data_IF_183951917003
#
_entry.id   IF_183951917003
#
_cell.length_a   1.000
_cell.length_b   1.000
_cell.length_c   1.000
_cell.angle_alpha   90.00
_cell.angle_beta   90.00
_cell.angle_gamma   90.00
#
_symmetry.space_group_name_H-M   'P 1'
#
loop_
_entity.id
_entity.type
_entity.pdbx_description
1 polymer ?
#
# COMPACT_ATOMS: atom_id res chain seq x y z
N UNK A 1 -52.68 -47.74 31.06
CA UNK A 1 -52.94 -48.33 29.95
C UNK A 1 -52.14 -47.90 29.24
N UNK A 2 -50.74 -48.35 28.84
CA UNK A 2 -50.15 -49.56 28.76
C UNK A 2 -49.76 -49.70 27.37
N UNK A 3 -48.57 -49.89 26.74
CA UNK A 3 -47.76 -51.27 26.39
C UNK A 3 -46.50 -50.48 25.89
N UNK A 4 -45.38 -51.50 26.71
CA UNK A 4 -44.45 -51.54 26.27
C UNK A 4 -44.52 -52.76 25.43
N UNK A 5 -43.24 -52.86 24.04
CA UNK A 5 -42.81 -54.06 23.55
C UNK A 5 -41.32 -53.19 22.65
N UNK A 6 -40.07 -53.88 23.36
CA UNK A 6 -38.81 -54.15 22.38
C UNK A 6 -39.09 -55.06 21.45
N UNK A 7 -37.97 -55.08 20.63
CA UNK A 7 -37.47 -55.96 19.89
C UNK A 7 -36.39 -55.68 19.07
N UNK A 8 -35.20 -55.81 19.18
CA UNK A 8 -34.04 -56.67 18.43
C UNK A 8 -33.40 -56.41 17.62
N UNK A 9 -31.85 -56.43 18.03
CA UNK A 9 -30.92 -56.02 16.68
C UNK A 9 -30.73 -57.27 16.02
N UNK A 10 -30.36 -56.29 14.78
CA UNK A 10 -29.16 -57.00 13.63
C UNK A 10 -28.56 -56.30 13.10
N UNK A 11 -27.47 -57.03 13.51
CA UNK A 11 -25.75 -57.13 12.81
C UNK A 11 -25.38 -56.98 11.64
N UNK A 12 -24.89 -56.73 10.95
CA UNK A 12 -24.44 -56.78 9.53
C UNK A 12 -24.01 -55.55 9.22
N UNK A 13 -22.41 -55.84 9.41
CA UNK A 13 -21.50 -55.42 8.56
C UNK A 13 -20.57 -55.82 6.81
N UNK A 14 -21.07 -55.03 6.44
CA UNK A 14 -19.12 -55.53 5.58
C UNK A 14 -18.71 -53.96 5.12
N UNK A 15 -17.48 -54.64 4.57
CA UNK A 15 -16.56 -53.73 3.67
C UNK A 15 -16.25 -52.28 4.13
N UNK A 16 -15.16 -52.24 4.53
CA UNK A 16 -14.61 -51.21 4.64
C UNK A 16 -13.43 -50.89 3.27
N UNK A 17 -14.04 -50.24 2.43
CA UNK A 17 -13.47 -49.83 0.95
C UNK A 17 -12.36 -48.48 1.51
N UNK A 18 -11.42 -48.85 1.82
CA UNK A 18 -10.49 -47.46 1.90
C UNK A 18 -10.30 -46.92 0.39
N UNK A 19 -10.41 -45.76 0.27
CA UNK A 19 -10.03 -44.60 -0.92
C UNK A 19 -9.08 -43.74 -0.12
N UNK A 20 -7.92 -44.44 -0.06
CA UNK A 20 -6.64 -44.01 0.13
C UNK A 20 -6.67 -42.61 -1.42
N UNK A 21 -6.95 -41.51 -1.13
CA UNK A 21 -7.38 -40.27 -2.07
C UNK A 21 -5.81 -39.63 -1.51
N UNK A 22 -4.92 -39.56 -1.76
CA UNK A 22 -3.40 -39.09 -1.57
C UNK A 22 -4.40 -37.44 -2.52
N UNK A 23 -4.15 -36.67 -0.74
CA UNK A 23 -4.06 -35.43 -1.14
C UNK A 23 -2.79 -35.05 -0.72
N UNK A 24 -2.44 -34.77 -1.88
CA UNK A 24 -1.20 -34.53 -2.34
C UNK A 24 -0.85 -32.87 -2.46
N UNK A 25 -1.55 -32.06 -1.26
CA UNK A 25 -1.22 -31.03 -0.61
C UNK A 25 -0.12 -31.03 -0.30
N UNK A 26 0.79 -29.97 -1.00
CA UNK A 26 2.03 -29.26 -1.07
C UNK A 26 2.15 -28.88 1.04
N UNK A 27 2.83 -29.76 1.42
CA UNK A 27 3.24 -28.83 2.35
C UNK A 27 3.38 -27.81 2.88
N UNK A 28 2.63 -26.58 3.75
CA UNK A 28 2.16 -25.18 3.49
C UNK A 28 3.81 -24.51 3.54
N UNK A 29 4.93 -25.22 4.16
CA UNK A 29 6.54 -24.59 4.30
C UNK A 29 6.97 -24.77 3.01
N UNK A 30 6.67 -26.07 2.37
CA UNK A 30 7.13 -26.01 0.71
C UNK A 30 6.25 -24.96 0.07
N UNK A 31 5.17 -24.60 -0.06
CA UNK A 31 4.41 -23.15 -0.94
C UNK A 31 5.13 -21.81 -0.53
N UNK A 32 5.23 -21.66 0.86
CA UNK A 32 6.06 -20.59 1.16
C UNK A 32 7.40 -20.38 0.44
N UNK A 33 8.21 -21.47 0.29
CA UNK A 33 9.58 -21.34 0.03
C UNK A 33 9.40 -21.79 -1.67
N UNK A 34 8.55 -22.24 -2.26
CA UNK A 34 8.58 -21.70 -3.31
C UNK A 34 7.85 -20.34 -4.17
N UNK A 35 7.07 -19.64 -3.27
CA UNK A 35 6.58 -18.52 -3.79
C UNK A 35 7.41 -17.63 -3.60
N UNK A 36 8.48 -17.43 -2.06
CA UNK A 36 9.41 -16.89 -2.27
C UNK A 36 10.56 -16.27 -3.00
N UNK A 37 11.13 -18.03 -3.47
CA UNK A 37 11.94 -18.01 -4.60
C UNK A 37 11.71 -17.51 -6.06
N UNK A 38 10.58 -17.72 -6.28
CA UNK A 38 9.80 -17.04 -7.57
C UNK A 38 9.59 -15.84 -7.45
N UNK A 39 9.43 -15.11 -6.43
CA UNK A 39 9.43 -13.64 -5.85
C UNK A 39 10.81 -13.01 -6.11
N UNK A 40 11.76 -13.80 -5.57
CA UNK A 40 13.41 -13.04 -5.58
C UNK A 40 13.73 -12.97 -7.17
N UNK A 41 13.83 -14.52 -7.95
CA UNK A 41 13.76 -14.53 -9.40
C UNK A 41 13.16 -13.01 -10.29
N UNK A 42 12.16 -12.95 -9.79
CA UNK A 42 10.99 -12.12 -10.26
C UNK A 42 11.73 -10.33 -10.47
N UNK A 43 11.78 -10.37 -9.24
CA UNK A 43 12.38 -9.00 -8.37
C UNK A 43 14.15 -8.59 -9.24
N UNK A 44 15.00 -9.59 -9.19
CA UNK A 44 15.61 -9.90 -9.79
C UNK A 44 16.06 -9.46 -11.32
N UNK A 45 15.52 -9.97 -12.08
CA UNK A 45 14.97 -9.89 -13.16
C UNK A 45 14.44 -8.12 -13.67
N UNK A 46 13.31 -8.06 -12.86
CA UNK A 46 12.88 -6.24 -12.97
C UNK A 46 14.07 -5.48 -12.60
N UNK A 47 14.73 -5.83 -11.45
CA UNK A 47 16.33 -5.21 -11.65
C UNK A 47 17.31 -4.80 -12.08
N UNK A 48 17.41 -6.89 -13.07
CA UNK A 48 18.36 -6.22 -13.86
C UNK A 48 17.88 -5.61 -15.19
N UNK A 49 16.88 -5.78 -16.03
CA UNK A 49 15.72 -5.23 -16.56
C UNK A 49 16.19 -3.63 -16.72
N UNK A 50 15.74 -3.01 -15.31
CA UNK A 50 16.09 -1.79 -14.95
C UNK A 50 17.51 -1.43 -15.43
N UNK A 51 18.58 -2.07 -15.02
CA UNK A 51 20.19 -2.03 -15.14
C UNK A 51 20.45 -1.59 -16.97
N UNK A 52 19.37 -2.82 -17.22
CA UNK A 52 20.16 -2.71 -18.65
C UNK A 52 19.85 -1.31 -19.71
N UNK A 53 17.76 -1.11 -19.38
CA UNK A 53 17.35 -0.54 -20.11
C UNK A 53 16.76 0.88 -19.56
N UNK A 54 16.97 1.05 -18.36
CA UNK A 54 16.86 2.42 -17.64
C UNK A 54 17.75 3.01 -18.34
N UNK A 55 17.55 4.96 -18.02
CA UNK A 55 18.50 5.75 -18.13
C UNK A 55 19.38 5.49 -16.80
N UNK A 56 20.83 5.99 -16.99
CA UNK A 56 22.06 6.52 -16.13
C UNK A 56 21.78 7.53 -15.81
N UNK A 57 21.44 8.19 -14.35
CA UNK A 57 21.09 9.66 -14.03
C UNK A 57 22.13 9.59 -12.59
N UNK A 58 22.96 11.12 -12.55
CA UNK A 58 24.07 11.40 -11.64
C UNK A 58 23.14 11.81 -10.40
N UNK A 59 22.99 11.15 -9.03
CA UNK A 59 22.13 11.51 -7.93
C UNK A 59 21.90 12.77 -8.02
N UNK A 60 22.93 14.01 -8.25
CA UNK A 60 23.21 15.16 -7.81
C UNK A 60 22.19 16.29 -8.94
N UNK A 61 21.96 15.18 -10.15
CA UNK A 61 21.12 15.63 -11.38
C UNK A 61 19.84 15.81 -10.90
N UNK A 62 19.67 14.95 -10.67
CA UNK A 62 18.08 14.11 -9.99
C UNK A 62 17.60 13.96 -8.62
N UNK A 63 18.03 14.94 -7.66
CA UNK A 63 17.38 14.50 -6.11
C UNK A 63 16.11 14.47 -5.94
N UNK A 64 14.70 14.58 -6.92
CA UNK A 64 14.23 14.03 -6.92
C UNK A 64 13.36 12.32 -6.84
N UNK A 65 14.94 11.77 -7.37
CA UNK A 65 14.57 10.59 -7.29
C UNK A 65 15.21 9.86 -6.12
N UNK A 66 16.01 10.91 -4.88
CA UNK A 66 16.43 10.26 -3.93
C UNK A 66 15.35 9.27 -3.59
N UNK A 67 15.76 8.31 -2.74
CA UNK A 67 14.76 7.51 -2.25
C UNK A 67 15.09 6.11 -1.42
N UNK A 68 14.58 6.06 -0.09
CA UNK A 68 14.79 5.28 0.64
C UNK A 68 14.97 3.94 -0.34
N UNK A 69 16.32 3.19 0.07
CA UNK A 69 16.59 1.69 -0.74
C UNK A 69 16.23 0.61 0.14
N UNK A 70 15.48 -0.41 0.14
CA UNK A 70 15.17 -1.45 0.89
C UNK A 70 15.93 -2.44 0.32
N UNK A 71 15.85 -3.49 1.30
CA UNK A 71 16.53 -4.93 1.16
C UNK A 71 15.38 -5.71 0.78
N UNK A 72 14.96 -6.65 0.32
CA UNK A 72 14.13 -7.72 -0.21
C UNK A 72 13.70 -8.71 1.30
N UNK A 73 12.62 -8.93 1.45
CA UNK A 73 12.23 -10.39 2.94
C UNK A 73 11.80 -8.56 3.53
N UNK A 74 11.88 -7.15 4.30
CA UNK A 74 11.57 -6.47 5.21
C UNK A 74 9.85 -6.30 5.08
N UNK A 75 9.63 -6.85 6.09
CA UNK A 75 7.62 -6.81 5.65
C UNK A 75 7.44 -5.86 6.79
N UNK A 76 6.40 -5.09 6.41
CA UNK A 76 5.51 -4.42 7.50
C UNK A 76 6.18 -3.03 8.52
N UNK A 77 6.00 -3.12 10.02
CA UNK A 77 6.54 -1.98 10.42
C UNK A 77 8.03 -2.06 10.50
N UNK A 78 9.01 -3.28 10.44
CA UNK A 78 10.11 -3.83 10.42
C UNK A 78 11.20 -2.49 9.42
N UNK A 79 10.21 -2.41 8.08
CA UNK A 79 10.87 -1.61 7.04
C UNK A 79 10.96 -0.23 7.54
N UNK A 80 10.66 0.37 8.23
CA UNK A 80 10.31 1.52 8.71
C UNK A 80 11.18 1.56 10.50
N UNK A 81 11.57 0.69 10.85
CA UNK A 81 12.74 0.57 11.75
C UNK A 81 13.85 0.48 11.45
N UNK A 82 14.47 -0.21 9.93
CA UNK A 82 15.36 -0.71 9.59
C UNK A 82 16.09 0.89 8.73
N UNK A 83 14.72 1.59 8.30
CA UNK A 83 15.41 3.27 7.83
C UNK A 83 15.59 4.01 8.78
N UNK A 84 14.81 3.52 10.31
CA UNK A 84 15.14 4.36 11.27
C UNK A 84 16.48 4.39 11.35
N UNK A 85 17.00 3.14 11.58
CA UNK A 85 18.44 2.73 12.08
C UNK A 85 19.39 3.12 11.20
N UNK A 86 19.05 3.27 10.03
CA UNK A 86 20.26 3.03 8.61
C UNK A 86 20.38 4.84 8.61
N UNK A 87 19.50 5.67 8.97
CA UNK A 87 19.22 6.80 9.13
C UNK A 87 19.84 7.67 10.27
N UNK A 88 20.11 6.54 11.44
CA UNK A 88 19.44 7.37 12.94
C UNK A 88 18.39 7.99 13.25
N UNK A 89 17.40 8.29 12.66
CA UNK A 89 16.11 8.57 13.01
C UNK A 89 15.22 8.26 13.84
N UNK A 90 14.51 9.42 14.63
CA UNK A 90 13.48 8.61 15.64
C UNK A 90 12.25 8.31 15.08
N UNK A 91 11.83 7.00 15.62
CA UNK A 91 10.29 6.50 14.55
C UNK A 91 9.39 6.46 15.93
N UNK A 92 8.16 7.18 15.70
CA UNK A 92 7.05 7.53 16.16
C UNK A 92 5.88 7.60 15.62
N UNK A 93 4.70 7.20 16.39
CA UNK A 93 3.61 7.08 15.56
C UNK A 93 2.12 7.67 16.35
N UNK A 94 2.28 9.17 16.31
CA UNK A 94 1.40 10.09 16.77
C UNK A 94 0.37 9.55 16.53
N UNK A 95 -0.50 10.03 17.22
CA UNK A 95 -2.26 9.56 17.13
C UNK A 95 -2.94 10.22 15.87
N UNK A 96 -2.26 11.69 15.59
CA UNK A 96 -2.84 12.53 14.96
C UNK A 96 -2.08 12.74 13.45
N UNK A 97 -1.01 11.70 13.56
CA UNK A 97 0.05 12.22 12.85
C UNK A 97 -0.95 11.96 11.15
N UNK A 98 -0.20 12.89 9.91
CA UNK A 98 -0.50 13.30 8.74
C UNK A 98 0.50 12.52 7.87
N UNK A 99 -0.41 12.79 6.60
CA UNK A 99 0.38 11.95 5.53
C UNK A 99 1.05 12.92 4.98
N UNK A 100 0.94 14.06 5.10
CA UNK A 100 1.30 15.53 4.32
C UNK A 100 1.57 16.39 5.84
N UNK A 101 2.40 17.05 6.29
CA UNK A 101 2.24 17.67 7.55
C UNK A 101 1.23 19.14 7.26
N UNK A 102 1.63 19.42 6.02
CA UNK A 102 1.18 20.69 5.91
C UNK A 102 0.47 20.66 3.74
N UNK A 103 -0.91 20.41 3.87
CA UNK A 103 -1.38 20.25 2.68
C UNK A 103 -1.13 21.80 1.85
N UNK A 104 -0.97 22.86 2.43
CA UNK A 104 -0.43 23.76 1.54
C UNK A 104 0.45 24.04 0.43
N UNK A 105 1.34 22.66 0.79
CA UNK A 105 2.51 23.07 0.15
C UNK A 105 2.73 22.27 -1.59
N UNK A 106 1.25 21.42 -1.82
CA UNK A 106 0.88 20.95 -3.18
C UNK A 106 0.10 22.24 -4.12
N UNK A 107 0.18 23.23 -3.22
CA UNK A 107 -0.33 24.26 -4.38
C UNK A 107 0.76 25.25 -5.85
N UNK A 108 -0.04 24.94 -6.48
CA UNK A 108 0.05 25.70 -7.74
C UNK A 108 -0.91 25.56 -8.28
N UNK A 109 -0.47 25.78 -9.94
CA UNK A 109 -0.96 25.86 -11.23
C UNK A 109 -2.26 24.86 -11.00
N UNK A 110 -2.02 23.58 -10.95
CA UNK A 110 -2.79 22.09 -10.97
C UNK A 110 -3.93 22.05 -9.87
N UNK A 111 -3.18 22.68 -8.65
CA UNK A 111 -4.00 22.54 -7.11
C UNK A 111 -4.37 23.93 -6.29
N UNK A 112 -5.19 24.13 -6.32
CA UNK A 112 -5.49 25.31 -4.96
C UNK A 112 -5.99 24.79 -3.88
N UNK A 113 -5.07 24.81 -2.83
CA UNK A 113 -5.18 23.92 -1.34
C UNK A 113 -6.79 24.72 -1.11
N UNK A 114 -6.74 26.14 -1.11
CA UNK A 114 -8.13 26.82 -0.56
C UNK A 114 -9.70 26.21 -1.02
N UNK A 115 -9.26 25.74 -2.34
CA UNK A 115 -10.45 25.22 -3.05
C UNK A 115 -11.20 23.78 -2.83
N UNK A 116 -10.18 23.01 -2.00
CA UNK A 116 -10.16 22.05 -2.10
C UNK A 116 -10.71 21.66 -0.39
N UNK A 117 -12.07 21.25 -0.19
CA UNK A 117 -12.58 20.76 0.91
C UNK A 117 -11.90 20.73 2.26
N UNK A 118 -12.32 21.17 3.46
CA UNK A 118 -11.70 21.42 4.57
C UNK A 118 -11.39 19.91 4.64
N UNK A 119 -12.97 18.75 5.31
CA UNK A 119 -12.62 17.65 5.31
C UNK A 119 -11.26 16.82 4.42
N UNK A 120 -10.97 17.06 3.44
CA UNK A 120 -10.23 16.12 2.80
C UNK A 120 -8.64 16.97 3.35
N UNK A 121 -8.34 17.86 3.50
CA UNK A 121 -7.18 18.79 3.63
C UNK A 121 -6.83 18.44 5.38
N UNK A 122 -7.58 18.33 6.05
CA UNK A 122 -7.90 17.39 7.51
C UNK A 122 -7.52 15.98 7.44
N UNK A 123 -7.96 15.60 6.36
CA UNK A 123 -7.47 13.78 6.51
C UNK A 123 -5.77 13.39 5.95
N UNK A 124 -5.70 14.18 4.76
CA UNK A 124 -4.11 14.45 4.89
C UNK A 124 -3.10 15.30 5.68
N UNK A 125 -3.76 16.06 6.80
CA UNK A 125 -2.68 16.31 7.56
C UNK A 125 -2.83 15.73 9.51
N UNK A 126 -4.10 14.77 9.18
CA UNK A 126 -4.27 13.95 10.26
C UNK A 126 -4.84 12.35 9.63
N UNK A 127 -3.92 11.90 8.92
CA UNK A 127 -4.69 10.26 8.71
C UNK A 127 -4.79 9.51 9.59
N UNK A 128 -3.79 9.00 10.64
CA UNK A 128 -4.13 8.44 11.58
C UNK A 128 -5.41 8.50 12.61
N UNK A 129 -5.45 9.67 12.86
CA UNK A 129 -7.23 10.35 13.67
C UNK A 129 -7.99 9.39 12.61
N UNK A 130 -8.00 9.01 11.35
CA UNK A 130 -9.35 8.55 10.19
C UNK A 130 -9.30 6.88 10.73
N UNK A 131 -10.37 6.26 10.11
CA UNK A 131 -10.52 5.01 10.34
C UNK A 131 -11.14 4.75 8.91
N UNK A 132 -10.38 3.82 8.19
CA UNK A 132 -10.57 3.67 6.91
C UNK A 132 -11.10 2.19 6.40
N UNK A 133 -12.52 2.22 5.75
CA UNK A 133 -13.06 0.85 4.62
C UNK A 133 -12.45 1.18 3.47
N UNK A 134 -12.58 0.04 2.99
CA UNK A 134 -11.88 -0.40 1.56
C UNK A 134 -12.93 -1.57 0.57
N UNK A 135 -14.05 -1.09 -0.22
CA UNK A 135 -14.23 -1.77 -1.06
C UNK A 135 -13.06 -2.00 -2.55
N UNK A 136 -13.62 -3.30 -3.16
CA UNK A 136 -12.68 -3.75 -4.27
C UNK A 136 -13.17 -4.29 -5.33
N UNK A 137 -13.16 -3.61 -6.70
CA UNK A 137 -13.66 -4.00 -7.82
C UNK A 137 -12.84 -4.51 -8.73
N UNK A 138 -12.88 -5.59 -8.88
CA UNK A 138 -11.78 -6.26 -10.19
C UNK A 138 -12.23 -6.64 -11.33
N UNK A 139 -11.12 -6.02 -12.20
CA UNK A 139 -12.31 -6.43 -13.38
C UNK A 139 -11.53 -7.82 -14.23
N UNK A 140 -12.27 -8.18 -14.80
CA UNK A 140 -11.90 -9.77 -15.52
C UNK A 140 -10.58 -10.11 -15.80
N UNK A 141 -10.27 -8.84 -17.02
CA UNK A 141 -8.78 -8.61 -17.33
C UNK A 141 -7.28 -8.32 -16.42
N UNK A 142 -7.98 -7.91 -15.39
CA UNK A 142 -7.44 -7.07 -14.35
C UNK A 142 -7.18 -8.35 -13.21
N UNK A 143 -7.35 -9.46 -13.09
CA UNK A 143 -7.36 -10.23 -12.41
C UNK A 143 -5.99 -11.26 -13.19
N UNK A 144 -5.79 -11.59 -14.00
CA UNK A 144 -4.38 -11.91 -14.73
C UNK A 144 -3.53 -11.04 -14.18
N UNK A 145 -3.98 -9.57 -14.89
CA UNK A 145 -2.93 -8.84 -14.31
C UNK A 145 -2.29 -8.40 -13.08
N UNK A 146 -3.67 -8.31 -11.92
CA UNK A 146 -3.32 -8.48 -10.73
C UNK A 146 -2.61 -9.37 -10.08
N UNK A 147 -2.89 -10.64 -10.33
CA UNK A 147 -2.54 -12.35 -10.31
C UNK A 147 -0.93 -11.43 -10.65
N UNK A 148 -0.50 -10.96 -11.50
CA UNK A 148 0.84 -10.49 -12.01
C UNK A 148 1.08 -9.80 -11.14
N UNK A 149 1.10 -8.67 -11.31
CA UNK A 149 1.15 -7.56 -10.67
C UNK A 149 1.18 -7.79 -8.94
N UNK A 150 0.50 -8.31 -8.36
CA UNK A 150 0.28 -9.48 -7.01
C UNK A 150 1.38 -10.49 -6.69
N UNK A 151 2.06 -11.19 -7.86
CA UNK A 151 2.79 -11.97 -8.27
C UNK A 151 4.41 -10.97 -8.16
N UNK A 152 4.23 -10.18 -8.76
CA UNK A 152 5.51 -9.46 -9.13
C UNK A 152 5.68 -8.33 -8.05
N UNK A 153 5.07 -7.48 -7.21
CA UNK A 153 5.31 -6.52 -6.37
C UNK A 153 4.70 -7.17 -5.10
N UNK A 154 3.60 -7.78 -5.16
CA UNK A 154 3.55 -8.29 -3.84
C UNK A 154 3.93 -9.70 -2.82
N UNK A 155 4.76 -10.45 -3.82
CA UNK A 155 5.29 -11.72 -3.50
C UNK A 155 6.76 -11.12 -2.77
N UNK A 156 7.38 -10.09 -2.92
CA UNK A 156 8.74 -9.65 -2.56
C UNK A 156 8.12 -8.98 -1.29
N UNK A 157 7.36 -8.11 -1.66
CA UNK A 157 7.28 -7.06 -0.47
C UNK A 157 6.45 -7.37 0.43
N UNK A 158 5.30 -8.34 0.23
CA UNK A 158 4.56 -8.65 1.71
C UNK A 158 3.87 -7.12 1.89
N UNK A 159 3.99 -5.93 0.69
CA UNK A 159 3.64 -4.91 1.43
C UNK A 159 2.55 -4.09 0.53
N UNK A 160 1.83 -4.75 -0.31
CA UNK A 160 0.36 -4.84 -1.76
C UNK A 160 0.16 -6.10 -1.51
N UNK A 161 -0.94 -6.48 -0.36
CA UNK A 161 -1.69 -7.24 -0.42
C UNK A 161 -2.97 -6.92 -0.92
N UNK A 162 -3.50 -6.61 -2.62
CA UNK A 162 -4.42 -6.30 -2.26
C UNK A 162 -6.17 -6.92 -1.91
N UNK A 163 -6.79 -6.27 -1.60
CA UNK A 163 -8.11 -6.94 -0.36
C UNK A 163 -8.93 -7.65 -1.63
N UNK A 164 -8.42 -8.46 -2.73
CA UNK A 164 -8.96 -9.52 -3.31
C UNK A 164 -10.11 -10.60 -2.56
N UNK A 165 -10.24 -10.51 -1.32
CA UNK A 165 -11.70 -11.57 -0.35
C UNK A 165 -12.21 -10.35 0.21
N UNK A 166 -13.53 -10.60 -0.15
CA UNK A 166 -14.30 -10.13 0.42
C UNK A 166 -14.38 -9.97 1.87
N UNK A 167 -13.78 -11.60 1.97
CA UNK A 167 -14.21 -11.37 3.68
C UNK A 167 -13.33 -11.29 4.33
N UNK A 168 -12.25 -10.72 4.03
CA UNK A 168 -11.04 -10.51 4.86
C UNK A 168 -11.18 -9.08 5.12
N UNK A 169 -11.80 -8.35 3.99
CA UNK A 169 -11.88 -6.83 4.23
C UNK A 169 -13.39 -7.02 4.83
N UNK A 170 -14.56 -7.15 4.90
CA UNK A 170 -15.66 -7.33 5.63
C UNK A 170 -14.83 -7.15 7.67
N UNK A 171 -13.71 -8.14 7.77
CA UNK A 171 -13.30 -8.17 9.09
C UNK A 171 -12.72 -6.43 9.65
N UNK A 172 -12.22 -5.61 8.35
CA UNK A 172 -11.57 -4.48 8.29
C UNK A 172 -10.72 -4.86 8.64
N UNK A 173 -10.07 -3.12 8.86
CA UNK A 173 -7.92 -2.69 8.34
C UNK A 173 -8.03 -2.03 9.68
N UNK A 174 -6.62 -2.04 9.65
CA UNK A 174 -5.91 -0.81 11.25
C UNK A 174 -4.88 -0.31 10.35
N UNK A 175 -4.79 1.07 10.22
CA UNK A 175 -4.25 2.10 9.99
C UNK A 175 -3.11 3.00 10.82
N UNK A 176 -2.10 3.01 10.50
CA UNK A 176 -0.53 3.38 11.41
C UNK A 176 -0.06 4.13 10.55
N UNK A 177 -0.10 5.88 11.22
CA UNK A 177 0.77 6.34 10.30
C UNK A 177 1.56 6.68 11.41
N UNK A 178 3.23 6.22 10.68
CA UNK A 178 4.73 6.52 11.14
C UNK A 178 5.32 7.88 10.83
N UNK A 179 5.89 8.30 11.77
CA UNK A 179 7.05 9.32 11.71
C UNK A 179 8.31 9.14 12.09
N UNK A 180 9.10 9.43 10.93
CA UNK A 180 10.43 9.34 11.25
C UNK A 180 11.48 10.58 10.88
N UNK A 181 11.81 11.03 12.33
CA UNK A 181 12.23 12.74 12.28
C UNK A 181 14.12 12.41 12.94
N UNK A 182 14.34 13.28 12.15
CA UNK A 182 15.83 13.74 13.21
C UNK A 182 16.08 14.37 14.66
N UNK A 183 16.60 13.35 15.33
CA UNK A 183 15.99 13.26 16.41
C UNK A 183 17.30 14.90 17.04
N UNK A 184 18.05 15.40 16.47
CA UNK A 184 18.69 16.89 16.67
C UNK A 184 17.91 17.77 16.40
N UNK A 185 17.34 17.90 15.22
CA UNK A 185 16.66 19.08 14.99
C UNK A 185 14.96 19.05 15.23
N UNK A 186 14.36 17.53 15.02
CA UNK A 186 13.30 17.54 15.50
C UNK A 186 12.35 17.21 13.48
N UNK A 187 12.93 17.31 12.62
CA UNK A 187 12.47 17.61 11.40
C UNK A 187 11.87 16.28 10.86
N UNK A 188 10.81 16.09 10.43
CA UNK A 188 9.88 14.90 9.48
C UNK A 188 10.78 14.79 8.50
N UNK A 189 11.65 13.47 8.18
CA UNK A 189 12.30 12.65 6.96
C UNK A 189 11.57 12.31 6.47
N UNK A 190 10.66 11.35 6.87
CA UNK A 190 9.78 10.54 6.09
C UNK A 190 8.41 9.97 6.81
N UNK A 191 7.41 9.72 6.08
CA UNK A 191 6.31 9.42 6.62
C UNK A 191 6.28 8.32 6.38
N UNK A 192 5.87 6.94 6.50
CA UNK A 192 4.89 5.61 6.85
C UNK A 192 3.69 5.88 6.63
N UNK A 193 2.82 5.04 5.99
CA UNK A 193 1.47 4.23 6.18
C UNK A 193 2.05 2.95 5.96
N UNK A 194 1.03 2.17 6.85
CA UNK A 194 1.17 1.14 7.25
C UNK A 194 -0.63 0.54 7.61
N UNK A 195 -0.85 -0.03 6.68
CA UNK A 195 -2.62 -0.94 6.44
C UNK A 195 -2.29 -2.02 6.51
N UNK A 196 -2.91 -3.18 7.45
CA UNK A 196 -2.99 -4.47 7.86
C UNK A 196 -4.55 -4.80 8.11
N UNK A 197 -4.61 -6.01 7.40
CA UNK A 197 -6.04 -6.58 7.99
C UNK A 197 -6.26 -7.06 8.96
N UNK A 198 -7.00 -6.64 9.93
CA UNK A 198 -7.60 -7.19 11.96
C UNK A 198 -7.51 -8.56 11.90
N UNK A 199 -8.06 -9.20 10.74
CA UNK A 199 -8.51 -10.34 10.81
C UNK A 199 -6.98 -11.78 10.59
N UNK A 200 -5.90 -11.13 9.44
CA UNK A 200 -4.70 -12.09 9.74
C UNK A 200 -3.52 -11.30 10.18
N UNK A 201 -3.80 -10.14 10.77
CA UNK A 201 -2.17 -9.24 10.64
C UNK A 201 -1.36 -8.85 9.52
N UNK A 202 -1.57 -9.73 8.07
CA UNK A 202 -1.33 -8.97 6.78
C UNK A 202 -1.08 -8.21 6.54
N UNK A 203 0.13 -7.48 5.84
CA UNK A 203 0.57 -6.33 5.48
C UNK A 203 -0.74 -6.35 3.91
N UNK A 204 -1.78 -4.95 4.65
CA UNK A 204 -2.03 -4.70 2.59
C UNK A 204 -1.28 -3.48 1.73
N UNK A 205 -0.33 -2.23 2.87
CA UNK A 205 0.12 -1.44 2.40
C UNK A 205 0.96 -1.30 3.57
N UNK A 206 2.47 -0.83 2.81
CA UNK A 206 3.57 -0.17 3.53
C UNK A 206 4.09 1.02 2.60
N UNK A 207 4.19 1.91 2.79
CA UNK A 207 4.34 3.32 1.57
C UNK A 207 5.13 4.33 2.50
N UNK A 208 6.38 4.92 1.65
CA UNK A 208 6.88 5.85 2.32
C UNK A 208 6.42 7.38 1.65
N UNK A 209 6.11 8.04 2.02
CA UNK A 209 5.38 9.32 1.90
C UNK A 209 6.26 10.41 2.12
N UNK A 210 6.28 11.23 0.82
CA UNK A 210 6.80 12.52 1.14
C UNK A 210 6.87 13.53 -0.11
N UNK A 211 6.85 15.14 -0.23
CA UNK A 211 6.04 15.70 -1.27
C UNK A 211 7.61 16.10 -1.85
N UNK A 212 7.63 16.25 -3.20
CA UNK A 212 8.47 16.50 -4.05
C UNK A 212 8.70 17.50 -5.43
N UNK A 213 9.42 17.94 -5.87
CA UNK A 213 9.37 18.85 -7.07
C UNK A 213 9.71 17.85 -8.16
N UNK A 214 9.18 17.90 -9.16
CA UNK A 214 10.03 16.71 -10.58
C UNK A 214 9.59 17.63 -11.91
N UNK A 215 10.71 18.07 -12.71
CA UNK A 215 10.78 18.57 -13.85
C UNK A 215 10.03 18.89 -14.57
N UNK A 216 8.95 18.12 -14.91
CA UNK A 216 7.97 18.16 -16.02
C UNK A 216 6.80 18.68 -15.27
N UNK A 217 6.41 18.83 -13.74
CA UNK A 217 5.53 19.06 -13.59
C UNK A 217 5.51 20.90 -12.56
N UNK A 218 4.31 21.30 -12.71
CA UNK A 218 4.03 22.87 -12.09
C UNK A 218 4.17 22.76 -10.91
N UNK A 219 3.70 21.75 -9.99
CA UNK A 219 3.48 21.54 -8.36
C UNK A 219 4.37 20.36 -8.00
N UNK A 220 4.75 20.52 -6.56
CA UNK A 220 5.27 19.85 -5.82
C UNK A 220 3.85 18.08 -6.11
N UNK A 221 4.93 17.17 -6.33
CA UNK A 221 3.96 15.71 -6.33
C UNK A 221 4.08 15.54 -4.82
N UNK A 222 3.00 14.64 -4.97
CA UNK A 222 3.14 13.52 -3.67
C UNK A 222 3.99 12.17 -3.85
N UNK A 223 4.47 11.85 -3.63
CA UNK A 223 6.01 11.21 -3.96
C UNK A 223 5.58 9.82 -2.90
N UNK A 224 5.09 8.58 -3.55
CA UNK A 224 5.06 7.35 -2.68
C UNK A 224 6.42 6.52 -2.77
N UNK A 225 7.01 6.16 -2.19
CA UNK A 225 8.07 4.83 -2.38
C UNK A 225 7.91 3.78 -1.78
N UNK A 226 8.37 2.71 -2.34
CA UNK A 226 8.05 1.46 -1.94
C UNK A 226 9.24 0.79 -1.82
N UNK A 227 10.31 0.88 -0.57
CA UNK A 227 11.60 0.08 -0.55
C UNK A 227 11.38 -1.45 -1.38
N UNK A 228 12.74 -1.87 -2.23
CA UNK A 228 12.49 -2.46 -2.72
C UNK A 228 14.15 -3.45 -3.23
N UNK A 229 14.07 -3.79 -3.97
CA UNK A 229 16.02 -3.97 -4.15
C UNK A 229 15.93 -2.74 -5.31
N UNK A 230 16.37 -1.61 -4.37
CA UNK A 230 16.56 -0.27 -4.77
C UNK A 230 15.26 0.33 -4.49
N UNK A 231 14.32 0.90 -5.52
CA UNK A 231 12.97 1.49 -5.08
C UNK A 231 11.71 1.90 -6.26
N UNK A 232 10.65 1.36 -5.68
CA UNK A 232 9.47 1.82 -6.70
C UNK A 232 9.16 3.25 -6.15
N UNK A 233 8.95 3.91 -7.19
CA UNK A 233 8.34 5.39 -6.55
C UNK A 233 7.66 5.91 -7.46
N UNK A 234 6.19 6.22 -6.79
CA UNK A 234 4.75 6.73 -7.55
C UNK A 234 4.85 8.27 -7.19
N UNK A 235 5.24 9.06 -8.83
CA UNK A 235 4.82 10.52 -8.27
C UNK A 235 3.14 10.92 -8.86
N UNK A 236 2.72 11.42 -7.53
CA UNK A 236 1.20 12.06 -8.35
C UNK A 236 1.13 13.42 -8.10
N UNK A 237 1.12 13.70 -9.03
CA UNK A 237 0.64 15.21 -9.65
C UNK A 237 -1.16 15.74 -8.64
N UNK A 238 -0.84 16.47 -7.96
CA UNK A 238 -2.02 17.32 -7.22
C UNK A 238 -2.83 17.88 -8.18
N UNK A 239 -4.73 17.34 -8.15
CA UNK A 239 -5.37 18.46 -8.92
C UNK A 239 -6.35 19.00 -7.95
N UNK A 240 -6.80 20.13 -8.33
CA UNK A 240 -8.16 20.73 -7.14
C UNK A 240 -9.19 20.69 -8.82
N UNK A 241 -10.83 20.17 -8.14
CA UNK A 241 -11.40 20.45 -9.11
C UNK A 241 -12.65 21.57 -8.11
N UNK A 242 -13.36 22.03 -9.10
CA UNK A 242 -14.70 23.16 -8.75
C UNK A 242 -15.50 22.68 -7.60
N UNK A 243 -15.67 21.66 -7.90
CA UNK A 243 -16.71 20.67 -6.33
C UNK A 243 -15.76 20.68 -5.57
N UNK A 244 -14.60 21.16 -5.20
CA UNK A 244 -14.44 20.96 -3.71
C UNK A 244 -13.46 19.61 -3.60
N UNK A 245 -13.82 18.38 -4.85
CA UNK A 245 -12.57 17.39 -4.72
C UNK A 245 -11.35 17.71 -4.64
N UNK A 246 -10.57 16.50 -4.49
CA UNK A 246 -9.01 16.74 -4.62
C UNK A 246 -8.82 15.01 -5.45
N UNK A 247 -7.44 16.05 -6.40
CA UNK A 247 -7.31 13.86 -7.16
C UNK A 247 -5.57 14.39 -6.85
N UNK A 248 -5.02 13.10 -7.23
CA UNK A 248 -3.98 12.41 -6.96
C UNK A 248 -3.70 12.03 -8.78
N UNK A 249 -2.74 12.09 -9.29
CA UNK A 249 -2.81 11.64 -10.63
C UNK A 249 -1.44 10.99 -11.15
N UNK A 250 -1.15 9.48 -11.68
CA UNK A 250 0.44 9.23 -12.11
C UNK A 250 0.45 9.32 -13.57
N UNK A 251 -0.52 9.91 -14.01
CA UNK A 251 -0.69 9.83 -15.87
C UNK A 251 -0.13 10.57 -16.49
N UNK A 252 1.46 11.42 -16.54
CA UNK A 252 2.46 11.96 -17.14
C UNK A 252 2.83 11.06 -17.86
N UNK A 253 2.94 11.69 -19.34
CA UNK A 253 3.82 11.05 -20.05
C UNK A 253 5.73 11.32 -20.33
N UNK A 254 6.23 10.20 -20.21
CA UNK A 254 7.45 10.94 -19.94
C UNK A 254 8.45 10.93 -18.81
N UNK A 255 9.64 10.97 -19.05
CA UNK A 255 10.52 11.04 -17.96
C UNK A 255 10.22 12.00 -17.03
N UNK A 256 10.47 12.52 -15.71
CA UNK A 256 10.45 13.58 -15.21
C UNK A 256 8.91 14.19 -15.35
N UNK A 257 8.15 13.29 -15.32
CA UNK A 257 6.76 13.59 -15.25
C UNK A 257 6.01 12.64 -14.15
N UNK A 258 4.73 13.01 -13.57
CA UNK A 258 3.75 11.98 -12.56
C UNK A 258 3.93 11.09 -13.33
N UNK A 259 4.48 9.84 -12.52
CA UNK A 259 4.35 8.89 -13.23
C UNK A 259 5.06 7.27 -12.14
N UNK A 260 4.73 6.06 -12.66
CA UNK A 260 5.47 4.90 -11.55
C UNK A 260 7.04 4.82 -12.22
N UNK A 261 7.92 4.92 -11.50
CA UNK A 261 9.11 4.83 -11.28
C UNK A 261 9.83 3.71 -10.98
N UNK A 262 10.69 2.58 -11.72
CA UNK A 262 11.52 2.05 -10.73
C UNK A 262 13.07 2.41 -11.08
N UNK A 263 13.95 2.53 -9.67
CA UNK A 263 15.49 3.02 -9.36
C UNK A 263 16.09 2.02 -9.20
N UNK A 264 17.03 1.91 -9.49
CA UNK A 264 18.07 1.27 -9.04
C UNK A 264 19.68 1.65 -9.05
N UNK A 265 20.15 1.22 -7.75
CA UNK A 265 21.98 1.91 -7.35
C UNK A 265 22.46 1.64 -8.82
N UNK A 266 23.23 2.50 -9.18
CA UNK A 266 24.14 2.28 -10.35
C UNK A 266 25.58 2.95 -10.01
N UNK A 267 26.73 2.22 -8.74
CA UNK A 267 26.89 2.64 -8.27
C UNK A 267 27.08 4.04 -7.33
N UNK A 268 28.15 4.23 -6.68
CA UNK A 268 27.62 5.50 -5.43
C UNK A 268 27.29 6.32 -5.24
N UNK A 269 27.23 6.98 -7.20
CA UNK A 269 26.68 8.39 -7.01
C UNK A 269 25.81 8.59 -8.24
N UNK A 270 25.10 7.26 -8.71
CA UNK A 270 23.86 7.06 -10.02
C UNK A 270 23.16 6.28 -9.98
N UNK A 271 22.15 6.42 -10.28
CA UNK A 271 20.94 5.73 -10.86
C UNK A 271 20.65 4.99 -11.88
N UNK A 272 20.27 4.06 -11.86
CA UNK A 272 19.63 3.62 -13.17
C UNK A 272 17.97 3.41 -13.21
N UNK A 273 17.35 4.37 -13.90
CA UNK A 273 15.94 4.55 -13.58
C UNK A 273 15.08 4.28 -15.21
N UNK A 274 14.19 3.43 -14.72
CA UNK A 274 13.03 3.66 -15.35
C UNK A 274 11.60 3.86 -15.29
N UNK A 275 11.03 4.70 -15.91
CA UNK A 275 9.69 5.08 -16.41
C UNK A 275 8.76 4.08 -16.83
N UNK A 276 7.45 3.87 -16.43
CA UNK A 276 6.59 2.98 -16.48
C UNK A 276 5.05 3.79 -16.84
N UNK A 277 5.13 4.43 -17.92
CA UNK A 277 4.43 5.08 -18.82
C UNK A 277 3.00 4.09 -18.61
N UNK A 278 2.44 2.70 -18.54
CA UNK A 278 1.71 1.81 -18.91
C UNK A 278 0.54 1.90 -17.80
N UNK A 279 1.55 1.86 -16.51
CA UNK A 279 0.65 1.77 -15.59
C UNK A 279 0.42 3.25 -14.88
N UNK A 280 -1.14 3.03 -14.19
CA UNK A 280 -1.24 4.43 -13.88
C UNK A 280 -2.39 4.59 -12.84
N UNK A 281 -2.14 5.22 -11.72
CA UNK A 281 -2.81 5.62 -10.78
C UNK A 281 -3.51 6.82 -10.69
N UNK A 282 -5.37 6.88 -10.26
CA UNK A 282 -6.06 7.88 -10.49
C UNK A 282 -7.08 7.93 -8.90
N UNK A 283 -6.20 8.73 -8.19
CA UNK A 283 -6.84 9.13 -6.85
C UNK A 283 -7.96 10.22 -6.89
N UNK A 284 -9.48 10.13 -6.65
CA UNK A 284 -10.06 10.97 -6.62
C UNK A 284 -10.81 11.20 -4.75
N UNK A 285 -10.72 12.37 -4.57
CA UNK A 285 -11.03 12.22 -2.85
C UNK A 285 -12.26 13.38 -2.57
N UNK A 286 -13.43 12.62 -2.06
CA UNK A 286 -14.06 14.00 -2.38
C UNK A 286 -15.10 13.38 -0.79
N UNK A 287 -15.93 14.88 -0.69
CA UNK A 287 -17.48 14.25 0.27
C UNK A 287 -18.65 14.39 -0.49
N UNK A 288 -18.95 12.83 0.17
CA UNK A 288 -20.59 12.71 -0.56
C UNK A 288 -21.07 13.34 -0.63
N UNK A 289 -22.69 12.90 -1.02
CA UNK A 289 -24.25 13.63 -0.45
C UNK A 289 -24.55 13.48 0.81
N UNK A 290 -23.98 12.15 1.46
CA UNK A 290 -23.99 11.85 2.75
C UNK A 290 -23.20 12.16 3.74
N UNK A 291 -22.89 13.12 3.31
CA UNK A 291 -21.61 13.86 4.14
C UNK A 291 -20.30 13.03 4.66
N UNK A 292 -19.82 11.92 4.02
CA UNK A 292 -19.08 11.35 3.84
C UNK A 292 -17.59 11.75 2.97
N UNK A 293 -16.83 11.27 4.07
CA UNK A 293 -15.40 11.65 2.99
C UNK A 293 -15.22 10.14 2.42
N UNK A 294 -14.99 10.23 1.28
CA UNK A 294 -14.50 8.82 0.10
C UNK A 294 -13.24 8.88 -0.88
N UNK A 295 -13.10 8.06 -0.92
CA UNK A 295 -11.62 7.71 -2.16
C UNK A 295 -11.95 6.92 -3.25
N UNK A 296 -11.77 7.22 -3.87
CA UNK A 296 -12.11 6.41 -5.68
C UNK A 296 -10.58 6.15 -5.60
N UNK A 297 -9.77 5.51 -6.10
CA UNK A 297 -8.67 4.64 -6.34
C UNK A 297 -8.76 3.74 -7.52
N UNK A 298 -8.74 4.23 -8.97
CA UNK A 298 -8.90 4.00 -10.08
C UNK A 298 -7.19 3.22 -10.72
N UNK A 299 -6.61 2.02 -10.80
CA UNK A 299 -5.66 1.80 -11.55
C UNK A 299 -5.76 1.10 -12.84
N UNK A 300 -4.90 1.85 -13.45
CA UNK A 300 -4.93 1.65 -15.22
C UNK A 300 -3.81 0.94 -15.58
N UNK A 301 -4.20 -0.14 -16.54
CA UNK A 301 -2.54 -0.65 -17.23
C UNK A 301 -2.73 -0.78 -18.49
N UNK A 302 -1.93 -0.17 -19.48
CA UNK A 302 -1.95 -0.19 -20.95
C UNK A 302 -3.91 0.51 -21.32
N UNK A 303 -4.31 1.53 -20.55
CA UNK A 303 -5.18 2.26 -20.78
C UNK A 303 -6.41 1.84 -20.70
N UNK A 304 -6.40 0.19 -19.85
CA UNK A 304 -7.42 -0.29 -19.02
C UNK A 304 -7.84 -0.31 -17.80
N UNK A 305 -9.28 0.13 -17.04
CA UNK A 305 -9.12 -0.48 -15.64
C UNK A 305 -8.76 -1.65 -15.46
N UNK A 306 -7.85 -1.79 -14.39
CA UNK A 306 -7.93 -3.21 -14.21
C UNK A 306 -8.11 -3.72 -12.77
N UNK A 307 -8.37 -2.45 -11.46
CA UNK A 307 -8.58 -2.44 -10.11
C UNK A 307 -8.90 -0.38 -9.77
N UNK A 308 -9.93 -1.18 -9.15
CA UNK A 308 -11.05 0.39 -8.37
C UNK A 308 -11.13 -0.01 -6.75
N UNK A 309 -10.51 0.80 -6.51
CA UNK A 309 -10.88 0.74 -4.81
C UNK A 309 -11.30 1.94 -4.21
N UNK A 310 -12.54 1.39 -3.12
CA UNK A 310 -13.22 3.04 -2.80
C UNK A 310 -13.27 2.92 -1.20
N UNK A 311 -12.68 3.54 -1.03
CA UNK A 311 -12.77 3.76 0.23
C UNK A 311 -13.60 4.76 1.16
N UNK A 312 -14.41 4.40 2.66
CA UNK A 312 -14.86 5.37 3.03
C UNK A 312 -13.90 5.72 4.43
N UNK A 313 -13.77 7.20 4.78
CA UNK A 313 -12.69 7.42 5.85
C UNK A 313 -13.57 8.28 6.96
N UNK A 314 -13.62 7.78 8.03
CA UNK A 314 -14.22 8.33 9.30
C UNK A 314 -13.25 8.68 10.35
N UNK A 315 -13.50 9.64 10.57
CA UNK A 315 -12.87 10.21 12.09
C UNK A 315 -12.86 9.42 13.14
N UNK A 316 -12.28 8.40 13.85
CA UNK A 316 -12.26 7.73 14.95
C UNK A 316 -12.83 7.99 16.21
N UNK A 317 -13.02 9.69 16.23
CA UNK A 317 -13.89 10.37 17.39
C UNK A 317 -15.48 9.76 17.11
N UNK A 318 -15.98 9.63 15.72
CA UNK A 318 -17.49 9.61 15.41
C UNK A 318 -17.67 8.09 15.15
N UNK A 319 -16.78 7.28 15.39
CA UNK A 319 -17.28 5.81 14.86
C UNK A 319 -18.07 5.49 16.66
N UNK A 320 -18.82 4.68 16.43
CA UNK A 320 -19.58 3.79 17.94
C UNK A 320 -18.44 2.98 18.72
N UNK A 321 -19.02 2.98 20.08
CA UNK A 321 -17.77 2.80 21.26
C UNK A 321 -17.23 1.28 20.70
N UNK A 322 -18.06 0.74 19.85
CA UNK A 322 -17.85 -1.26 19.93
C UNK A 322 -16.53 -1.13 18.93
N UNK A 323 -16.06 -0.22 18.05
CA UNK A 323 -15.54 -0.31 17.19
C UNK A 323 -13.99 0.49 17.59
N UNK A 324 -14.18 1.34 18.33
CA UNK A 324 -12.88 1.53 18.80
C UNK A 324 -12.47 0.69 19.89
N UNK A 325 -11.61 0.08 18.99
CA UNK A 325 -10.71 -1.18 20.15
C UNK A 325 -9.70 -0.38 20.43
N UNK A 326 -8.87 -0.45 21.92
CA UNK A 326 -7.64 0.57 22.25
C UNK A 326 -6.80 -0.01 21.50
N UNK A 327 -5.98 0.71 20.92
CA UNK A 327 -4.29 0.45 20.76
C UNK A 327 -3.79 0.51 21.91
N UNK A 328 -3.65 -1.02 22.20
CA UNK A 328 -2.65 -1.57 23.42
C UNK A 328 -1.71 -0.82 23.42
N UNK A 329 -0.80 0.13 23.48
CA UNK A 329 0.78 0.26 23.91
C UNK A 329 1.37 -0.71 24.28
N UNK A 330 1.40 -2.09 24.03
CA UNK A 330 2.68 -3.48 24.16
C UNK A 330 4.10 -2.06 24.19
N UNK A 331 4.55 -1.83 25.00
CA UNK A 331 6.14 -1.30 25.81
C UNK A 331 6.09 -2.49 26.81
N UNK A 332 6.67 -3.89 26.37
CA UNK A 332 7.37 -4.64 26.55
C UNK A 332 9.19 -3.86 26.80
N UNK A 333 9.82 -3.52 27.93
CA UNK A 333 10.54 -3.45 28.13
C UNK A 333 11.26 -4.53 28.87
N UNK A 334 12.29 -5.13 28.41
CA UNK A 334 13.18 -6.20 29.20
C UNK A 334 14.45 -6.18 28.33
#
# INVERSE_FOLDING_TARGET
MGYSKSVERLNHNPHSLSSKGRDASLPRRATHAIHAACAFLLESGIAWMVRLTGRKIQKKDAPWLDCVVGNPGLIGREVYRRIAEAEHLHLSAPPDAGLIPDFSVLGGPSCAPDQVHPRIRHFYEHAASYHLEVWSEVYFIGRLFLWLLVEFISSQMDQLNFPISSLEVAKGMTSEVLQLRDPASGKLRHTGWLRRFKSSGKVIYAGIYSTTRIPGEPNPCVKVTFPCRGSANVYLRPCSYTDGSFGLVSTGAGFGRAGFYRVVEAGTDAWRVRNFTTLHEIFRVYVDEEDALRTDHTIKFVGLTILRLHYKMTLTSNLPRSDAAPVRAAVKTS
#
